data_IF_626763779454
#
_entry.id   IF_626763779454
#
_cell.length_a   1.000
_cell.length_b   1.000
_cell.length_c   1.000
_cell.angle_alpha   90.00
_cell.angle_beta   90.00
_cell.angle_gamma   90.00
#
_symmetry.space_group_name_H-M   'P 1'
#
loop_
_entity.id
_entity.type
_entity.pdbx_description
1 polymer ?
#
# COMPACT_ATOMS: atom_id res chain seq x y z
N UNK A 1 16.56 0.84 -5.04
CA UNK A 1 15.74 2.37 -5.23
C UNK A 1 14.26 2.28 -4.68
N UNK A 2 13.36 1.41 -5.06
CA UNK A 2 11.73 1.10 -4.90
C UNK A 2 11.63 0.73 -3.02
N UNK A 3 13.07 -0.59 -2.74
CA UNK A 3 12.95 -1.16 -1.53
C UNK A 3 13.19 -0.08 -0.17
N UNK A 4 14.36 0.95 -0.65
CA UNK A 4 14.51 2.11 0.16
C UNK A 4 13.38 2.99 0.21
N UNK A 5 12.74 3.38 -0.52
CA UNK A 5 11.76 4.10 -0.44
C UNK A 5 10.61 4.00 0.30
N UNK A 6 10.47 2.29 0.15
CA UNK A 6 9.48 2.05 1.22
C UNK A 6 9.70 1.64 2.51
N UNK A 7 10.94 1.21 3.19
CA UNK A 7 11.89 0.93 4.12
C UNK A 7 11.56 2.51 5.16
N UNK A 8 10.79 2.08 6.61
CA UNK A 8 10.83 2.88 7.50
C UNK A 8 11.94 3.47 7.67
N UNK A 9 12.67 4.79 7.60
CA UNK A 9 13.53 5.63 7.62
C UNK A 9 14.50 5.28 8.39
N UNK A 10 14.51 5.32 9.40
CA UNK A 10 15.31 4.94 11.04
C UNK A 10 15.49 3.29 10.88
N UNK A 11 15.23 2.20 9.88
CA UNK A 11 15.81 1.34 9.54
C UNK A 11 16.38 0.81 8.30
N UNK A 12 17.02 2.09 7.39
CA UNK A 12 17.63 2.32 6.62
C UNK A 12 19.17 2.20 6.97
N UNK A 13 19.95 1.92 6.45
CA UNK A 13 21.57 2.07 7.28
C UNK A 13 21.86 3.13 6.84
N UNK A 14 23.07 3.65 7.33
CA UNK A 14 23.51 5.32 7.04
C UNK A 14 23.76 5.04 5.74
N UNK A 15 24.91 4.06 4.67
CA UNK A 15 24.85 3.92 3.66
C UNK A 15 23.62 4.50 2.53
N UNK A 16 22.50 3.71 3.02
CA UNK A 16 21.51 3.42 2.28
C UNK A 16 20.74 5.16 2.14
N UNK A 17 21.23 5.37 3.44
CA UNK A 17 20.18 6.71 3.50
C UNK A 17 20.56 7.70 2.84
N UNK A 18 22.66 8.20 3.29
CA UNK A 18 22.76 9.21 2.08
C UNK A 18 23.03 8.34 0.60
N UNK A 19 22.93 7.13 -0.15
CA UNK A 19 22.47 6.61 -1.22
C UNK A 19 20.94 7.88 -1.63
N UNK A 20 20.20 7.64 -0.92
CA UNK A 20 18.53 7.64 -1.06
C UNK A 20 18.86 9.39 -1.51
N UNK A 21 19.19 10.06 -0.29
CA UNK A 21 19.46 11.13 -0.03
C UNK A 21 20.16 12.32 -1.87
N UNK A 22 21.20 11.38 -1.92
CA UNK A 22 22.01 12.20 -3.36
C UNK A 22 21.00 11.38 -4.35
N UNK A 23 20.05 10.36 -4.55
CA UNK A 23 19.53 10.12 -5.54
C UNK A 23 18.26 11.55 -5.49
N UNK A 24 17.45 11.58 -4.52
CA UNK A 24 16.39 12.50 -4.20
C UNK A 24 16.87 13.85 -4.78
N UNK A 25 18.50 14.58 -4.35
CA UNK A 25 18.53 15.87 -4.79
C UNK A 25 18.43 16.17 -5.93
N UNK A 26 18.82 14.67 -6.78
CA UNK A 26 18.99 15.02 -8.47
C UNK A 26 17.47 14.83 -9.14
N UNK A 27 16.50 14.46 -8.51
CA UNK A 27 15.20 14.41 -9.33
C UNK A 27 13.97 15.11 -8.23
N UNK A 28 13.90 16.38 -8.75
CA UNK A 28 12.49 16.83 -7.66
C UNK A 28 11.05 16.31 -7.13
N UNK A 29 11.02 15.22 -9.04
CA UNK A 29 10.17 14.51 -9.30
C UNK A 29 9.97 13.62 -7.86
N UNK A 30 11.42 12.55 -8.08
CA UNK A 30 11.23 11.14 -7.06
C UNK A 30 11.24 11.82 -5.88
N UNK A 31 12.01 13.05 -5.32
CA UNK A 31 11.88 13.76 -3.98
C UNK A 31 10.43 14.05 -3.52
N UNK A 32 9.37 14.32 -4.17
CA UNK A 32 8.02 14.56 -4.10
C UNK A 32 7.18 12.99 -3.70
N UNK A 33 7.62 12.44 -4.85
CA UNK A 33 7.63 11.07 -4.44
C UNK A 33 7.34 10.17 -2.91
N UNK A 34 8.98 10.49 -2.95
CA UNK A 34 9.38 9.71 -1.76
C UNK A 34 8.47 10.64 -0.57
N UNK A 35 8.21 11.66 -0.60
CA UNK A 35 7.32 12.46 0.32
C UNK A 35 6.06 12.07 0.83
N UNK A 36 5.34 11.52 -0.30
CA UNK A 36 3.97 11.58 -0.67
C UNK A 36 4.11 10.29 0.08
N UNK A 37 4.77 9.04 -0.41
CA UNK A 37 4.84 7.58 -0.03
C UNK A 37 4.76 7.82 1.48
N UNK A 38 6.00 8.41 2.15
CA UNK A 38 6.56 8.60 3.51
C UNK A 38 5.47 8.95 4.10
N UNK A 39 4.43 10.29 3.97
CA UNK A 39 3.29 10.45 4.80
C UNK A 39 2.12 9.67 4.59
N UNK A 40 2.12 8.99 3.35
CA UNK A 40 0.78 7.84 3.66
C UNK A 40 1.52 6.60 3.77
N UNK A 41 2.37 6.11 4.41
CA UNK A 41 2.86 5.18 5.33
C UNK A 41 2.43 5.43 6.42
N UNK A 42 2.98 6.48 6.79
CA UNK A 42 3.21 7.28 8.47
C UNK A 42 1.46 7.44 8.68
N UNK A 43 0.78 7.89 7.43
CA UNK A 43 -0.75 7.99 8.01
C UNK A 43 -1.36 6.33 8.36
N UNK A 44 -0.74 5.35 7.51
CA UNK A 44 -1.49 4.46 7.70
C UNK A 44 -0.88 3.64 8.70
N UNK A 45 -0.01 3.83 9.12
CA UNK A 45 0.52 2.58 10.37
C UNK A 45 0.18 3.74 11.80
N UNK A 46 -0.01 4.19 11.67
CA UNK A 46 -0.56 5.58 12.95
C UNK A 46 -1.88 5.27 12.60
N UNK A 47 -2.82 5.16 12.05
CA UNK A 47 -3.79 4.89 11.84
C UNK A 47 -4.95 6.08 12.14
N UNK A 48 -3.99 7.39 11.10
CA UNK A 48 -4.55 8.64 11.18
C UNK A 48 -5.18 9.09 9.94
N UNK A 49 -6.31 8.30 9.52
CA UNK A 49 -7.30 8.59 8.51
C UNK A 49 -8.08 9.91 8.23
N UNK A 50 -7.97 11.18 9.44
CA UNK A 50 -8.23 12.39 9.36
C UNK A 50 -7.48 13.10 8.76
N UNK A 51 -6.16 12.68 8.30
CA UNK A 51 -5.23 13.35 7.39
C UNK A 51 -5.69 12.95 5.69
N UNK A 52 -6.47 12.27 5.61
CA UNK A 52 -6.53 11.62 3.88
C UNK A 52 -6.58 12.96 2.96
N UNK A 53 -7.52 13.94 3.13
CA UNK A 53 -7.84 14.70 2.62
C UNK A 53 -6.68 15.97 2.09
N UNK A 54 -5.83 16.05 3.19
CA UNK A 54 -5.03 16.91 3.88
C UNK A 54 -3.36 16.08 2.32
N UNK A 55 -3.20 15.26 2.60
CA UNK A 55 -2.63 14.26 2.01
C UNK A 55 -3.17 14.30 0.56
N UNK A 56 -4.12 13.88 -0.07
CA UNK A 56 -4.97 14.29 -0.89
C UNK A 56 -4.34 14.96 -1.92
N UNK A 57 -4.68 16.40 -1.29
CA UNK A 57 -4.33 18.30 -1.46
C UNK A 57 -3.18 18.15 -2.22
N UNK A 58 -2.24 17.57 -1.21
CA UNK A 58 -0.22 17.25 -0.90
C UNK A 58 -0.43 17.02 -2.49
N UNK A 59 -0.68 15.88 -2.72
CA UNK A 59 -0.36 15.31 -4.01
C UNK A 59 -0.82 15.87 -4.90
N UNK A 60 -2.09 16.56 -5.41
CA UNK A 60 -2.45 17.17 -6.09
C UNK A 60 -1.67 18.46 -6.42
N UNK A 61 -1.15 18.84 -5.78
CA UNK A 61 0.11 20.74 -5.80
C UNK A 61 1.48 20.27 -6.52
N UNK A 62 1.36 18.63 -6.62
CA UNK A 62 2.56 18.39 -7.19
C UNK A 62 2.44 17.80 -8.16
N UNK A 63 3.30 18.49 -9.62
CA UNK A 63 3.31 17.57 -10.91
C UNK A 63 3.90 16.10 -11.40
N UNK A 64 2.42 15.17 -10.11
CA UNK A 64 2.99 13.35 -10.54
C UNK A 64 1.79 12.91 -10.88
N UNK A 65 1.48 12.93 -12.07
CA UNK A 65 0.09 12.60 -12.81
C UNK A 65 -0.24 10.65 -12.60
N UNK A 66 0.80 10.16 -12.24
CA UNK A 66 0.93 8.34 -11.44
C UNK A 66 -0.05 8.35 -10.08
N UNK A 67 0.49 9.82 -9.35
CA UNK A 67 0.07 10.01 -7.64
C UNK A 67 -1.64 10.60 -8.42
N UNK A 68 -2.03 11.32 -8.76
CA UNK A 68 -3.00 12.08 -9.13
C UNK A 68 -4.42 10.69 -10.01
N UNK A 69 -3.57 9.78 -10.35
CA UNK A 69 -4.68 8.72 -10.52
C UNK A 69 -4.51 8.09 -9.63
N UNK A 70 -3.77 7.57 -8.35
CA UNK A 70 -3.74 6.85 -7.33
C UNK A 70 -4.74 8.11 -6.20
N UNK A 71 -4.47 9.08 -5.74
CA UNK A 71 -5.41 10.09 -5.54
C UNK A 71 -7.30 10.07 -5.54
N UNK A 72 -7.40 9.99 -7.39
CA UNK A 72 -8.64 9.82 -7.46
C UNK A 72 -9.08 8.38 -6.84
N UNK A 73 -8.43 7.25 -7.35
CA UNK A 73 -8.92 6.14 -6.39
C UNK A 73 -9.55 6.06 -5.32
N UNK A 74 -8.20 6.58 -4.32
CA UNK A 74 -8.78 7.14 -2.75
C UNK A 74 -10.20 7.63 -2.91
N UNK A 75 -10.05 8.79 -3.59
CA UNK A 75 -11.05 9.88 -3.67
C UNK A 75 -12.64 8.99 -3.95
N UNK A 76 -12.50 8.10 -5.02
CA UNK A 76 -14.01 7.48 -5.04
C UNK A 76 -14.86 6.41 -3.55
N UNK A 77 -13.40 6.18 -3.21
CA UNK A 77 -13.70 5.30 -1.81
C UNK A 77 -13.33 5.73 -0.67
N UNK A 78 -13.53 7.17 -0.12
CA UNK A 78 -12.94 8.04 0.44
C UNK A 78 -13.39 7.44 1.89
N UNK A 79 -14.87 7.19 2.42
CA UNK A 79 -15.11 6.77 3.43
C UNK A 79 -14.70 5.39 4.07
N UNK A 80 -14.73 4.47 2.84
CA UNK A 80 -13.90 3.44 3.17
C UNK A 80 -12.51 3.22 3.30
N UNK A 81 -11.83 4.02 2.43
CA UNK A 81 -10.32 4.39 2.48
C UNK A 81 -9.90 5.38 4.00
N UNK A 82 -10.88 6.12 4.22
CA UNK A 82 -10.41 7.04 6.12
C UNK A 82 -10.90 5.50 6.64
N UNK A 83 -12.09 4.92 6.83
CA UNK A 83 -11.71 3.84 8.21
C UNK A 83 -10.85 3.08 8.11
N UNK A 84 -10.21 2.17 6.84
CA UNK A 84 -9.50 1.51 6.51
C UNK A 84 -7.93 2.11 7.02
N UNK A 85 -7.63 3.61 7.22
CA UNK A 85 -6.92 4.46 7.71
C UNK A 85 -7.04 5.05 9.28
N UNK A 86 -8.23 4.34 9.34
CA UNK A 86 -8.75 4.92 10.62
C UNK A 86 -9.32 3.69 11.87
N UNK A 87 -9.35 2.87 11.58
CA UNK A 87 -9.88 1.31 12.27
C UNK A 87 -8.46 0.41 12.47
N UNK A 88 -8.46 0.15 13.64
CA UNK A 88 -7.32 -1.28 13.97
C UNK A 88 -7.49 -2.49 13.33
N UNK A 89 -8.93 -2.44 12.52
CA UNK A 89 -9.09 -3.65 11.70
C UNK A 89 -8.69 -3.90 10.74
N UNK A 90 -7.83 -5.03 10.04
CA UNK A 90 -6.89 -5.52 8.82
C UNK A 90 -7.63 -6.55 8.20
N UNK A 91 -7.62 -6.71 6.63
CA UNK A 91 -7.70 -7.17 6.06
C UNK A 91 -7.24 -8.52 5.56
N UNK A 92 -6.34 -8.60 6.53
CA UNK A 92 -4.42 -9.19 6.09
C UNK A 92 -5.15 -10.79 6.18
N UNK A 93 -5.92 -11.48 7.51
CA UNK A 93 -6.35 -12.67 7.66
C UNK A 93 -6.87 -13.17 6.44
N UNK A 94 -7.71 -12.38 6.10
CA UNK A 94 -9.18 -12.72 5.11
C UNK A 94 -8.31 -12.99 3.63
N UNK A 95 -7.47 -11.43 3.19
CA UNK A 95 -6.66 -11.93 2.25
C UNK A 95 -5.53 -12.91 2.14
N UNK A 96 -5.68 -13.70 3.10
CA UNK A 96 -4.56 -14.63 3.09
C UNK A 96 -4.78 -15.88 2.61
N UNK A 97 -6.52 -16.23 3.72
CA UNK A 97 -7.28 -17.22 3.11
C UNK A 97 -7.81 -17.04 1.56
N UNK A 98 -7.92 -16.51 1.29
CA UNK A 98 -8.55 -15.43 -0.62
C UNK A 98 -7.72 -16.23 -1.47
N UNK A 99 -6.09 -15.55 -0.61
CA UNK A 99 -5.07 -16.24 -1.69
C UNK A 99 -4.53 -17.30 -1.61
N UNK A 100 -5.05 -18.99 -0.51
CA UNK A 100 -4.90 -20.14 -0.11
C UNK A 100 -6.15 -20.34 -1.32
N UNK A 101 -7.25 -20.06 -1.09
CA UNK A 101 -8.18 -20.47 -1.77
C UNK A 101 -8.06 -20.59 -3.77
N UNK A 102 -7.78 -19.37 -3.62
CA UNK A 102 -7.15 -18.75 -5.48
C UNK A 102 -5.86 -19.55 -5.78
N UNK A 103 -5.11 -20.14 -4.90
CA UNK A 103 -3.80 -20.79 -5.33
C UNK A 103 -4.43 -22.28 -5.40
N UNK A 104 -5.12 -22.55 -4.49
CA UNK A 104 -5.77 -24.13 -4.49
C UNK A 104 -5.98 -24.28 -5.85
N UNK A 105 -6.79 -23.06 -6.22
CA UNK A 105 -7.87 -23.19 -7.56
C UNK A 105 -7.36 -23.10 -8.92
N UNK A 106 -6.16 -22.41 -8.51
CA UNK A 106 -5.08 -22.25 -9.59
C UNK A 106 -4.33 -23.89 -9.82
N UNK A 107 -3.86 -24.37 -8.74
CA UNK A 107 -3.33 -25.94 -9.07
C UNK A 107 -4.48 -26.94 -9.92
N UNK A 108 -5.40 -27.05 -9.67
CA UNK A 108 -6.16 -27.30 -9.80
C UNK A 108 -6.76 -26.90 -11.06
N UNK A 109 -6.00 -25.76 -12.24
CA UNK A 109 -6.21 -25.68 -13.32
C UNK A 109 -7.80 -25.03 -13.50
N UNK A 110 -8.19 -24.44 -12.61
CA UNK A 110 -9.38 -23.56 -12.38
C UNK A 110 -11.06 -24.75 -12.08
N UNK A 111 -10.78 -26.17 -12.03
CA UNK A 111 -11.80 -27.45 -11.86
C UNK A 111 -11.82 -27.42 -10.75
N UNK A 112 -11.52 -26.56 -9.70
CA UNK A 112 -11.81 -26.99 -8.64
C UNK A 112 -13.75 -26.56 -8.20
N UNK A 113 -14.70 -27.31 -7.39
CA UNK A 113 -15.73 -26.24 -7.38
C UNK A 113 -15.70 -26.36 -5.76
N UNK A 114 -16.96 -25.45 -5.62
CA UNK A 114 -17.27 -24.85 -3.94
C UNK A 114 -16.88 -25.82 -3.33
N UNK A 115 -17.21 -27.23 -3.24
CA UNK A 115 -17.25 -28.59 -2.23
C UNK A 115 -15.66 -28.80 -2.16
N UNK A 116 -15.26 -28.86 -3.46
CA UNK A 116 -13.78 -29.38 -3.47
C UNK A 116 -12.50 -28.30 -2.67
N UNK A 117 -13.34 -27.33 -3.20
CA UNK A 117 -12.43 -25.79 -2.35
C UNK A 117 -12.46 -25.77 -0.90
N UNK A 118 -13.74 -25.65 -0.41
CA UNK A 118 -13.96 -26.43 0.66
C UNK A 118 -12.89 -27.40 1.68
N UNK A 119 -13.92 -28.73 1.26
CA UNK A 119 -12.55 -30.15 1.50
C UNK A 119 -11.00 -29.48 1.63
N UNK A 120 -10.54 -29.18 0.45
CA UNK A 120 -9.18 -28.41 0.79
C UNK A 120 -8.66 -27.84 1.97
N UNK A 121 -9.72 -26.95 2.11
CA UNK A 121 -9.77 -25.60 3.42
C UNK A 121 -9.14 -25.67 4.44
N UNK A 122 -10.18 -26.47 4.71
CA UNK A 122 -10.55 -27.38 5.95
C UNK A 122 -10.02 -28.20 6.45
N UNK A 123 -9.75 -29.25 5.35
CA UNK A 123 -9.00 -30.33 5.97
C UNK A 123 -7.20 -30.40 5.58
N UNK A 124 -6.85 -29.20 5.03
CA UNK A 124 -5.52 -28.84 5.03
C UNK A 124 -4.95 -27.41 6.44
#
# INVERSE_FOLDING_TARGET
MVRWLMTRPDHLSSTDATHLQRILERSPGLAATARHVRAFAHMMTELQGHHLETWIAAVRADPLPAFHVFANGLQRDHDAVRNGLTLPYSSGAVEGRVCKLKFLKRLMFGRANYDLLRAMALHN
#
